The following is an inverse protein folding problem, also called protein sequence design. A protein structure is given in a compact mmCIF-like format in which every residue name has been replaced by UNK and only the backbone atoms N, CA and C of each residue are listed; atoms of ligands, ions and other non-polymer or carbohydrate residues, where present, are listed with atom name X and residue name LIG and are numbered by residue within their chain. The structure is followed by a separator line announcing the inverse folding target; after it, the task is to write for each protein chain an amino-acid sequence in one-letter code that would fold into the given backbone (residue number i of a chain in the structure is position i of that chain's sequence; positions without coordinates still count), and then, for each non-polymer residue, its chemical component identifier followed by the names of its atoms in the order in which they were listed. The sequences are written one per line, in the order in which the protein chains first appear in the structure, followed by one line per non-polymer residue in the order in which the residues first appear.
data_IF_173264921336
#
_entry.id   IF_173264921336
#
_cell.length_a   1.000
_cell.length_b   1.000
_cell.length_c   1.000
_cell.angle_alpha   90.00
_cell.angle_beta   90.00
_cell.angle_gamma   90.00
#
_symmetry.space_group_name_H-M   'P 1'
#
loop_
_entity.id
_entity.type
_entity.pdbx_description
1 polymer ?
#
# COMPACT_ATOMS: atom_id res chain seq x y z
N UNK A 1 7.84 -7.21 -20.73
CA UNK A 1 7.17 -6.93 -20.53
C UNK A 1 6.05 -6.73 -21.98
N UNK A 2 6.18 -5.68 -22.63
CA UNK A 2 5.64 -5.50 -23.57
C UNK A 2 5.96 -6.54 -24.76
N UNK A 3 7.37 -6.85 -24.95
CA UNK A 3 7.33 -8.20 -26.04
C UNK A 3 6.90 -9.57 -25.88
N UNK A 4 5.98 -9.76 -24.37
CA UNK A 4 5.56 -10.86 -23.90
C UNK A 4 4.44 -11.12 -23.40
N UNK A 5 3.51 -10.09 -23.48
CA UNK A 5 2.23 -9.78 -23.20
C UNK A 5 1.06 -10.82 -23.98
N UNK A 6 0.39 -11.20 -24.16
CA UNK A 6 -0.82 -11.79 -25.49
C UNK A 6 -0.20 -11.88 -26.23
N UNK A 7 1.39 -13.06 -25.99
CA UNK A 7 1.81 -13.53 -27.35
C UNK A 7 1.79 -14.96 -26.99
N UNK A 8 2.17 -15.76 -27.99
CA UNK A 8 2.48 -17.23 -28.27
C UNK A 8 3.91 -17.52 -28.03
N UNK A 9 4.53 -17.76 -27.46
CA UNK A 9 6.01 -18.54 -27.77
C UNK A 9 6.01 -20.03 -27.68
N UNK A 10 7.72 -20.31 -28.62
CA UNK A 10 7.75 -22.03 -28.09
C UNK A 10 8.83 -21.91 -27.15
N UNK A 11 8.83 -22.78 -26.31
CA UNK A 11 9.82 -23.15 -25.53
C UNK A 11 10.47 -24.65 -25.43
N UNK A 12 11.96 -24.25 -25.77
CA UNK A 12 12.52 -25.60 -25.83
C UNK A 12 13.25 -25.78 -24.42
N UNK A 13 13.14 -27.34 -24.19
CA UNK A 13 13.69 -27.32 -22.47
C UNK A 13 14.99 -28.65 -23.27
N UNK A 14 16.49 -28.33 -22.34
CA UNK A 14 17.19 -28.70 -22.40
C UNK A 14 17.14 -30.03 -20.97
N UNK A 15 17.20 -30.73 -21.01
CA UNK A 15 17.28 -32.13 -20.10
C UNK A 15 18.55 -32.70 -19.83
N UNK A 16 18.83 -33.04 -18.30
CA UNK A 16 19.87 -33.92 -18.25
C UNK A 16 19.58 -35.45 -18.66
N UNK A 17 20.97 -36.07 -18.03
CA UNK A 17 20.08 -37.61 -18.63
C UNK A 17 19.99 -38.64 -17.30
N UNK A 18 19.47 -37.55 -16.77
CA UNK A 18 17.99 -37.94 -14.96
C UNK A 18 16.94 -37.85 -15.72
N UNK A 19 16.46 -36.71 -16.75
CA UNK A 19 15.53 -35.99 -17.07
C UNK A 19 14.92 -34.68 -16.16
N UNK A 20 15.74 -34.43 -15.52
CA UNK A 20 15.46 -32.64 -14.93
C UNK A 20 15.98 -32.08 -15.95
N UNK A 21 14.95 -30.78 -16.00
CA UNK A 21 15.34 -29.75 -16.91
C UNK A 21 16.66 -29.22 -16.04
N UNK A 22 17.78 -28.94 -17.11
CA UNK A 22 18.37 -28.34 -17.02
C UNK A 22 18.56 -26.37 -17.36
N UNK A 23 17.94 -26.72 -18.55
CA UNK A 23 17.82 -24.84 -18.80
C UNK A 23 16.27 -25.32 -20.29
N UNK A 24 15.63 -23.66 -20.19
CA UNK A 24 14.48 -23.81 -20.35
C UNK A 24 14.68 -22.80 -21.62
N UNK A 25 14.73 -22.63 -22.35
CA UNK A 25 14.82 -21.59 -23.64
C UNK A 25 13.42 -20.91 -24.92
N UNK A 26 12.93 -19.20 -24.20
CA UNK A 26 12.18 -19.15 -25.32
C UNK A 26 12.37 -18.28 -26.20
N UNK A 27 11.40 -18.50 -27.36
CA UNK A 27 11.39 -18.09 -28.69
C UNK A 27 10.39 -17.60 -29.31
N UNK A 28 10.32 -16.60 -29.84
CA UNK A 28 9.23 -15.96 -30.06
C UNK A 28 9.16 -15.93 -32.06
N UNK A 29 8.70 -16.44 -33.11
CA UNK A 29 9.21 -16.68 -34.54
C UNK A 29 10.44 -17.03 -35.33
N UNK A 30 10.71 -17.86 -34.22
CA UNK A 30 12.41 -18.30 -34.58
C UNK A 30 13.52 -17.26 -34.00
N UNK A 31 12.51 -16.10 -33.48
CA UNK A 31 13.83 -15.27 -32.72
C UNK A 31 14.17 -15.09 -30.78
N UNK A 32 14.88 -16.14 -30.52
CA UNK A 32 15.49 -16.25 -28.91
C UNK A 32 15.25 -14.74 -28.38
N UNK A 33 14.27 -15.20 -27.33
CA UNK A 33 14.07 -13.93 -26.63
C UNK A 33 14.22 -14.08 -24.67
N UNK A 34 14.28 -15.10 -24.42
CA UNK A 34 15.06 -14.97 -23.17
C UNK A 34 15.23 -16.50 -22.66
N UNK A 35 16.14 -16.66 -21.32
CA UNK A 35 15.50 -18.11 -20.46
C UNK A 35 14.95 -18.27 -19.57
N UNK A 36 14.05 -19.16 -19.17
CA UNK A 36 13.35 -19.41 -17.87
C UNK A 36 13.81 -19.80 -16.96
N UNK A 37 13.40 -19.10 -16.10
CA UNK A 37 13.98 -19.33 -14.84
C UNK A 37 13.08 -20.05 -13.53
N UNK A 38 13.34 -21.65 -12.85
CA UNK A 38 12.23 -21.66 -11.89
C UNK A 38 12.33 -20.45 -10.74
N UNK A 39 10.88 -20.75 -11.00
CA UNK A 39 9.90 -19.96 -9.72
C UNK A 39 10.93 -20.49 -8.04
N UNK A 40 11.40 -19.12 -7.67
CA UNK A 40 12.18 -19.52 -5.78
C UNK A 40 11.11 -20.22 -5.62
N UNK A 41 11.24 -20.99 -4.59
CA UNK A 41 9.33 -21.47 -3.75
C UNK A 41 10.20 -21.02 -2.30
N UNK A 42 9.40 -20.82 -1.69
CA UNK A 42 9.48 -20.35 0.17
C UNK A 42 8.41 -21.20 0.92
N UNK A 43 8.66 -21.32 1.98
CA UNK A 43 7.48 -21.77 3.20
C UNK A 43 6.27 -20.34 3.30
N UNK A 44 5.37 -20.58 3.38
CA UNK A 44 4.33 -19.55 3.55
C UNK A 44 4.36 -19.20 5.20
N UNK A 45 4.41 -19.88 6.01
CA UNK A 45 4.00 -20.16 7.24
C UNK A 45 5.28 -19.76 7.57
N UNK A 46 5.23 -18.04 8.52
CA UNK A 46 6.94 -17.53 9.41
C UNK A 46 7.00 -17.98 9.82
N UNK A 47 6.59 -19.39 10.86
CA UNK A 47 7.27 -20.24 11.74
C UNK A 47 8.23 -21.35 10.82
N UNK A 48 8.03 -21.74 9.79
CA UNK A 48 9.11 -22.73 9.52
C UNK A 48 9.77 -21.51 8.27
N UNK A 49 9.78 -20.88 8.26
CA UNK A 49 10.70 -20.02 7.55
C UNK A 49 12.21 -19.59 7.83
N UNK A 50 12.95 -20.70 6.64
CA UNK A 50 14.72 -20.75 7.02
C UNK A 50 14.92 -19.19 6.13
N UNK A 51 16.22 -19.22 6.38
CA UNK A 51 17.29 -17.88 5.93
C UNK A 51 17.04 -17.68 4.36
N UNK A 52 17.17 -19.25 3.85
CA UNK A 52 16.95 -19.63 2.11
C UNK A 52 15.71 -19.37 1.99
N UNK A 53 14.61 -19.57 2.66
CA UNK A 53 13.05 -18.84 2.40
C UNK A 53 13.22 -17.12 2.22
N UNK A 54 13.55 -16.66 3.41
CA UNK A 54 13.65 -15.47 3.12
C UNK A 54 14.64 -14.44 1.87
N UNK A 55 15.83 -15.27 1.40
CA UNK A 55 16.37 -14.53 0.16
C UNK A 55 15.73 -14.83 -0.84
N UNK A 56 14.59 -16.01 -1.26
CA UNK A 56 13.59 -16.69 -1.94
C UNK A 56 12.56 -15.58 -2.44
N UNK A 57 11.97 -14.89 -1.36
CA UNK A 57 11.12 -14.62 -0.96
C UNK A 57 11.69 -13.41 -1.57
N UNK A 58 12.50 -12.35 -0.80
CA UNK A 58 13.01 -11.26 -1.26
C UNK A 58 13.17 -11.22 -3.10
N UNK A 59 13.48 -12.13 -3.13
CA UNK A 59 13.95 -12.36 -4.82
C UNK A 59 12.57 -12.05 -5.62
N UNK A 60 11.63 -12.77 -5.09
CA UNK A 60 10.28 -13.18 -5.80
C UNK A 60 9.56 -11.71 -5.50
N UNK A 61 9.51 -10.99 -4.42
CA UNK A 61 9.04 -9.57 -4.15
C UNK A 61 9.42 -8.40 -4.83
N UNK A 62 11.09 -8.69 -5.10
CA UNK A 62 11.70 -7.75 -6.11
C UNK A 62 11.22 -7.97 -7.82
N UNK A 63 11.16 -9.11 -8.11
CA UNK A 63 10.64 -9.00 -9.04
C UNK A 63 9.00 -8.67 -9.36
N UNK A 64 8.26 -9.23 -8.09
CA UNK A 64 6.89 -8.54 -7.82
C UNK A 64 6.42 -7.32 -7.90
N UNK A 65 7.46 -6.42 -7.55
CA UNK A 65 7.23 -4.83 -7.46
C UNK A 65 7.57 -4.28 -9.00
N UNK A 66 8.86 -4.64 -9.55
CA UNK A 66 9.03 -4.52 -10.66
C UNK A 66 8.05 -4.54 -11.88
N UNK A 67 7.01 -5.70 -11.78
CA UNK A 67 5.72 -5.96 -12.73
C UNK A 67 4.46 -4.83 -12.31
N UNK A 68 4.49 -4.79 -10.93
CA UNK A 68 3.78 -3.21 -10.29
C UNK A 68 3.73 -1.81 -11.07
N UNK A 69 5.50 -1.83 -10.46
CA UNK A 69 5.66 -0.19 -11.26
C UNK A 69 5.85 0.33 -12.77
N UNK A 70 5.80 -1.20 -12.97
CA UNK A 70 5.25 -1.16 -14.96
C UNK A 70 4.49 -0.58 -15.46
N UNK A 71 3.20 -1.46 -14.48
CA UNK A 71 1.62 -1.20 -14.76
C UNK A 71 1.59 0.34 -14.11
N UNK A 72 1.94 0.61 -13.04
CA UNK A 72 1.66 1.75 -12.69
C UNK A 72 2.41 2.97 -14.04
N UNK A 73 3.62 2.73 -14.19
CA UNK A 73 4.12 3.53 -14.77
C UNK A 73 3.13 3.40 -16.15
N UNK A 74 2.41 2.36 -16.40
CA UNK A 74 1.86 2.44 -18.47
C UNK A 74 0.25 3.10 -17.82
N UNK A 75 -0.14 2.66 -16.80
CA UNK A 75 -0.98 3.41 -16.40
C UNK A 75 -1.64 5.19 -16.19
N UNK A 76 0.11 5.76 -15.54
CA UNK A 76 0.03 7.26 -15.85
C UNK A 76 0.12 7.74 -17.22
N UNK A 77 0.98 6.99 -18.15
CA UNK A 77 1.39 7.45 -19.17
C UNK A 77 0.03 7.36 -19.89
N UNK A 78 -1.35 6.87 -20.17
CA UNK A 78 -2.66 7.25 -20.37
C UNK A 78 -3.17 8.43 -20.04
N UNK A 79 -2.99 9.31 -21.16
CA UNK A 79 -3.32 10.66 -21.41
C UNK A 79 -4.76 10.53 -20.82
N UNK A 80 -5.15 11.75 -18.96
CA UNK A 80 -6.43 11.68 -18.84
C UNK A 80 -7.09 12.89 -20.31
N UNK A 81 -8.52 11.93 -20.59
CA UNK A 81 -9.44 13.15 -21.39
C UNK A 81 -10.13 13.54 -20.01
N UNK A 82 -10.45 14.81 -20.23
CA UNK A 82 -10.91 15.87 -19.43
C UNK A 82 -12.40 15.56 -19.92
N UNK A 83 -13.26 14.54 -18.96
CA UNK A 83 -14.70 14.52 -19.34
C UNK A 83 -15.36 15.62 -18.53
N UNK A 84 -15.88 16.29 -19.15
CA UNK A 84 -17.02 17.62 -18.43
C UNK A 84 -18.08 16.89 -18.39
N UNK A 85 -18.29 15.95 -17.47
CA UNK A 85 -19.15 15.70 -16.85
C UNK A 85 -20.45 17.38 -16.02
N UNK A 86 -21.05 17.66 -16.75
CA UNK A 86 -22.28 18.98 -16.27
C UNK A 86 -22.88 17.47 -15.92
N UNK A 87 -22.62 16.91 -14.69
CA UNK A 87 -23.86 16.15 -14.10
C UNK A 87 -23.86 17.24 -12.71
N UNK A 88 -25.55 17.52 -12.74
CA UNK A 88 -25.99 18.86 -12.12
C UNK A 88 -25.57 17.93 -10.72
N UNK A 89 -25.29 19.08 -9.76
CA UNK A 89 -25.37 18.88 -8.24
C UNK A 89 -26.46 17.79 -7.61
N UNK A 90 -25.91 16.82 -7.01
CA UNK A 90 -27.43 16.04 -6.37
C UNK A 90 -28.38 16.50 -5.53
N UNK A 91 -29.29 16.80 -5.89
CA UNK A 91 -30.18 17.83 -4.76
C UNK A 91 -30.95 16.52 -3.77
N UNK A 92 -30.48 17.37 -2.40
CA UNK A 92 -31.36 16.63 -1.43
C UNK A 92 -32.79 16.66 -1.50
N UNK A 93 -33.30 16.02 -2.63
CA UNK A 93 -34.82 16.40 -2.48
C UNK A 93 -36.27 15.08 -1.11
N UNK A 94 -35.05 14.77 -0.08
CA UNK A 94 -35.70 13.96 0.96
C UNK A 94 -35.26 15.08 2.20
N UNK A 95 -36.14 15.36 3.11
CA UNK A 95 -36.15 16.31 3.91
C UNK A 95 -37.43 15.42 4.95
N UNK A 96 -36.84 15.40 6.15
CA UNK A 96 -37.84 14.88 7.36
C UNK A 96 -38.38 15.59 7.60
N UNK A 97 -39.57 16.05 7.94
CA UNK A 97 -40.30 17.27 8.68
C UNK A 97 -39.95 17.22 10.03
N UNK A 98 -39.84 18.08 10.89
CA UNK A 98 -39.69 18.38 12.24
C UNK A 98 -38.03 18.04 12.42
N UNK A 99 -37.24 17.32 11.57
CA UNK A 99 -35.67 16.72 12.37
C UNK A 99 -35.21 18.22 11.99
N UNK A 100 -34.71 19.48 12.97
CA UNK A 100 -33.57 20.26 13.27
C UNK A 100 -32.07 19.75 13.46
N UNK A 101 -31.46 20.17 12.26
CA UNK A 101 -30.18 19.72 12.55
C UNK A 101 -29.51 20.47 13.88
N UNK A 102 -28.66 20.13 14.39
CA UNK A 102 -27.86 20.49 15.79
C UNK A 102 -27.07 21.75 14.70
N UNK A 103 -27.21 22.99 15.00
CA UNK A 103 -26.20 23.59 14.61
C UNK A 103 -25.52 24.17 15.75
N UNK A 104 -23.99 23.80 16.17
CA UNK A 104 -23.34 24.15 17.35
C UNK A 104 -23.77 25.63 17.13
N UNK A 105 -24.35 26.22 18.39
CA UNK A 105 -23.80 27.47 18.70
C UNK A 105 -22.61 27.89 19.26
N UNK A 106 -21.69 28.65 18.41
CA UNK A 106 -21.14 29.47 18.99
C UNK A 106 -20.39 30.22 20.14
N UNK A 107 -21.48 29.45 21.23
CA UNK A 107 -20.79 30.62 22.64
C UNK A 107 -19.76 29.53 23.07
N UNK A 108 -18.63 30.52 22.55
CA UNK A 108 -17.34 30.81 23.37
C UNK A 108 -17.26 30.53 24.61
N UNK A 109 -17.80 29.09 25.41
CA UNK A 109 -18.01 29.06 26.57
C UNK A 109 -16.66 28.86 26.89
N UNK A 110 -15.94 29.83 27.77
CA UNK A 110 -14.38 29.41 28.59
C UNK A 110 -14.67 27.92 29.19
N UNK A 111 -13.49 27.47 28.60
CA UNK A 111 -13.41 26.28 28.83
C UNK A 111 -12.73 26.04 29.82
N UNK A 112 -12.70 25.33 31.17
CA UNK A 112 -12.08 25.66 32.15
C UNK A 112 -11.40 24.48 31.79
N UNK A 113 -9.76 24.99 31.61
CA UNK A 113 -8.14 23.98 31.46
C UNK A 113 -7.99 23.36 32.57
N UNK A 114 -8.17 22.50 33.01
CA UNK A 114 -7.86 21.56 34.32
C UNK A 114 -5.99 22.14 34.65
N UNK A 115 -5.87 22.76 35.49
CA UNK A 115 -4.87 22.95 35.84
C UNK A 115 -3.57 22.02 35.31
N UNK A 116 -2.19 22.01 35.33
CA UNK A 116 -0.97 21.39 34.92
C UNK A 116 -1.17 19.83 34.69
N UNK A 117 -1.35 19.51 33.53
CA UNK A 117 -0.99 18.06 33.43
C UNK A 117 0.26 17.44 34.20
N UNK A 118 0.89 17.74 34.52
CA UNK A 118 2.14 17.36 35.50
C UNK A 118 2.12 16.69 36.31
N UNK A 119 0.95 16.86 37.05
CA UNK A 119 0.86 15.55 38.45
C UNK A 119 -0.13 14.50 37.89
N UNK A 120 -0.14 14.19 36.46
CA UNK A 120 -0.73 12.96 36.06
C UNK A 120 0.17 11.99 36.77
N UNK A 121 -0.53 11.07 37.57
CA UNK A 121 -0.06 10.14 38.63
C UNK A 121 0.51 8.78 38.10
N UNK A 122 1.69 7.60 37.90
CA UNK A 122 2.71 6.92 37.37
C UNK A 122 1.67 6.13 36.98
N UNK A 123 0.49 5.37 37.50
CA UNK A 123 -0.47 4.71 37.04
C UNK A 123 -1.39 4.93 36.12
N UNK A 124 -1.69 6.18 35.93
CA UNK A 124 -2.48 7.15 34.88
C UNK A 124 -1.98 6.70 33.76
N UNK A 125 -0.77 6.81 33.24
CA UNK A 125 0.28 6.24 32.13
C UNK A 125 0.12 5.16 31.52
N UNK A 126 -0.54 4.14 32.17
CA UNK A 126 -0.50 3.11 31.44
C UNK A 126 -1.75 2.57 31.14
N UNK A 127 -3.18 3.62 31.42
CA UNK A 127 -4.00 3.54 30.59
C UNK A 127 -4.27 4.17 29.14
N UNK A 128 -3.11 5.00 28.71
CA UNK A 128 -2.82 5.50 27.84
C UNK A 128 -1.96 5.11 26.66
N UNK A 129 -1.50 3.93 27.44
CA UNK A 129 -0.33 3.01 26.53
C UNK A 129 -1.18 2.04 25.75
N UNK A 130 -1.37 1.85 24.37
CA UNK A 130 -1.82 0.80 23.77
C UNK A 130 -0.77 0.54 22.89
N UNK A 131 0.02 -0.60 23.20
CA UNK A 131 1.29 -1.20 22.63
C UNK A 131 0.74 -1.85 21.02
N UNK A 132 -0.24 -2.35 20.51
CA UNK A 132 -1.09 -3.00 19.86
C UNK A 132 -1.09 -2.50 18.16
N UNK A 133 -0.92 -0.76 18.90
CA UNK A 133 -1.01 0.25 17.25
C UNK A 133 0.11 0.71 16.47
N UNK A 134 1.77 0.09 17.63
CA UNK A 134 2.33 -0.01 16.51
C UNK A 134 3.39 1.30 15.68
N UNK A 135 2.71 2.30 16.86
CA UNK A 135 3.18 3.56 16.18
C UNK A 135 4.52 4.31 16.96
N UNK A 136 5.36 3.42 17.61
CA UNK A 136 6.16 3.53 18.20
C UNK A 136 7.42 4.49 18.28
N UNK A 137 7.06 5.25 17.12
CA UNK A 137 8.17 6.04 16.41
C UNK A 137 7.62 6.67 15.41
N UNK A 138 6.72 7.46 15.50
CA UNK A 138 5.86 8.19 15.03
C UNK A 138 5.78 9.99 15.21
N UNK A 139 6.50 10.94 15.41
CA UNK A 139 6.28 12.08 15.71
C UNK A 139 6.01 13.01 15.16
N UNK A 140 4.96 12.97 14.55
CA UNK A 140 4.01 13.69 13.37
C UNK A 140 2.99 14.38 13.66
N UNK A 141 2.18 13.98 14.94
CA UNK A 141 1.03 14.84 15.41
C UNK A 141 1.30 16.35 16.13
N UNK A 142 2.28 16.35 17.27
CA UNK A 142 2.70 16.66 17.94
C UNK A 142 3.94 18.17 17.23
N UNK A 143 4.04 18.23 16.49
CA UNK A 143 4.99 19.29 15.89
C UNK A 143 4.49 19.87 14.76
N UNK A 144 3.11 19.39 13.75
CA UNK A 144 1.67 20.26 13.35
C UNK A 144 1.33 20.86 13.88
N UNK A 145 0.74 20.34 15.38
CA UNK A 145 -0.02 21.69 15.86
C UNK A 145 0.58 22.79 16.32
N UNK A 146 1.89 22.67 16.79
CA UNK A 146 3.02 23.85 17.18
C UNK A 146 2.80 24.58 16.12
N UNK A 147 2.83 24.44 14.93
CA UNK A 147 3.05 25.53 13.60
C UNK A 147 2.08 26.43 13.30
N UNK A 148 0.47 25.99 13.63
CA UNK A 148 -0.39 26.63 13.46
C UNK A 148 -0.34 27.67 14.35
N UNK A 149 0.12 28.00 15.59
CA UNK A 149 -0.11 28.93 16.53
C UNK A 149 0.79 29.91 16.46
N UNK A 150 2.00 29.90 15.52
CA UNK A 150 2.76 31.11 15.52
C UNK A 150 3.37 31.96 14.18
N UNK A 151 2.07 32.33 14.16
CA UNK A 151 1.55 32.49 12.53
C UNK A 151 0.78 33.58 13.22
N UNK A 152 1.11 34.73 13.70
CA UNK A 152 1.13 36.11 14.30
C UNK A 152 2.44 37.11 14.11
#
# INVERSE_FOLDING_TARGET
MKQIEGKEFDVFWLDDNEGNVLKAIVYQNGRYVCEVQEMPKFQRAKAEQTEQDLINKALQDAYTMTVIRFAERQSKAIESIGIVSVAPKPKRLFQIKGLKRYEAENEENEVEILGDFDEINEDDQHYMYNSSTGTEHVPQWKQRFNRQTTAV
#
